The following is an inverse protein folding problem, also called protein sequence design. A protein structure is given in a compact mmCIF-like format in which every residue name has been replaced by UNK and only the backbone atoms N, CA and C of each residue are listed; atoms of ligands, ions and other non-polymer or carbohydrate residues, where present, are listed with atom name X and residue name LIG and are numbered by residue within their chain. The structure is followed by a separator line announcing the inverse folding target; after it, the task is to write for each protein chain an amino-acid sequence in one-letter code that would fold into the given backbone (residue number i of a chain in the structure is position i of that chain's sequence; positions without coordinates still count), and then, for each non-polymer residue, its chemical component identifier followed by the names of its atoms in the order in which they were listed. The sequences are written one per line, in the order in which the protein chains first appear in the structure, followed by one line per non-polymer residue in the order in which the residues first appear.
data_IF_204035065281
#
_entry.id   IF_204035065281
#
_cell.length_a   1.000
_cell.length_b   1.000
_cell.length_c   1.000
_cell.angle_alpha   90.00
_cell.angle_beta   90.00
_cell.angle_gamma   90.00
#
_symmetry.space_group_name_H-M   'P 1'
#
loop_
_entity.id
_entity.type
_entity.pdbx_description
1 polymer ?
#
# COMPACT_ATOMS: atom_id res chain seq x y z
N UNK A 1 -15.87 -6.17 -33.88
CA UNK A 1 -14.55 -5.95 -33.70
C UNK A 1 -14.48 -5.24 -31.89
N UNK A 2 -14.85 -5.80 -31.12
CA UNK A 2 -15.26 -5.30 -29.93
C UNK A 2 -14.68 -5.91 -29.14
N UNK A 3 -13.33 -7.04 -29.44
CA UNK A 3 -12.44 -7.91 -28.55
C UNK A 3 -11.65 -7.35 -28.11
N UNK A 4 -11.00 -6.42 -28.09
CA UNK A 4 -9.43 -5.35 -27.97
C UNK A 4 -9.44 -4.95 -26.64
N UNK A 5 -10.83 -4.38 -26.45
CA UNK A 5 -10.25 -2.99 -25.52
C UNK A 5 -10.57 -3.85 -23.68
N UNK A 6 -10.40 -4.91 -23.36
CA UNK A 6 -10.78 -5.78 -22.34
C UNK A 6 -9.02 -6.35 -22.29
N UNK A 7 -8.13 -6.07 -22.94
CA UNK A 7 -7.27 -6.50 -22.85
C UNK A 7 -5.88 -6.02 -22.01
N UNK A 8 -6.58 -4.13 -22.44
CA UNK A 8 -5.51 -3.26 -22.47
C UNK A 8 -5.59 -2.82 -20.67
N UNK A 9 -6.74 -3.08 -19.97
CA UNK A 9 -6.36 -3.04 -18.76
C UNK A 9 -5.93 -4.07 -17.51
N UNK A 10 -5.38 -4.85 -18.34
CA UNK A 10 -5.07 -6.26 -17.65
C UNK A 10 -2.97 -6.24 -18.00
N UNK A 11 -3.11 -5.38 -18.88
CA UNK A 11 -1.45 -5.33 -19.25
C UNK A 11 -0.82 -3.98 -18.27
N UNK A 12 -1.96 -2.87 -18.18
CA UNK A 12 -1.38 -1.66 -16.95
C UNK A 12 -1.33 -2.13 -15.49
N UNK A 13 -2.23 -2.92 -15.25
CA UNK A 13 -1.49 -3.17 -14.14
C UNK A 13 -0.77 -4.19 -13.57
N UNK A 14 -0.40 -5.28 -14.50
CA UNK A 14 0.89 -5.95 -14.56
C UNK A 14 2.03 -5.34 -14.22
N UNK A 15 2.55 -4.24 -14.62
CA UNK A 15 3.40 -3.06 -14.61
C UNK A 15 3.58 -2.37 -13.56
N UNK A 16 2.12 -1.28 -13.35
CA UNK A 16 2.08 -0.34 -11.95
C UNK A 16 2.28 -1.63 -11.11
N UNK A 17 1.77 -2.87 -11.06
CA UNK A 17 2.46 -3.92 -9.84
C UNK A 17 4.26 -3.36 -9.20
N UNK A 18 4.92 -4.09 -10.18
CA UNK A 18 6.33 -3.78 -10.03
C UNK A 18 7.18 -2.52 -10.07
N UNK A 19 6.55 -1.48 -10.44
CA UNK A 19 7.24 -0.19 -10.63
C UNK A 19 6.36 0.85 -9.78
N UNK A 20 5.18 0.86 -9.39
CA UNK A 20 4.70 1.13 -7.77
C UNK A 20 5.55 0.74 -6.95
N UNK A 21 6.22 -0.29 -7.03
CA UNK A 21 6.98 -1.07 -6.15
C UNK A 21 8.52 0.13 -5.94
N UNK A 22 8.81 0.64 -7.54
CA UNK A 22 10.08 1.09 -7.70
C UNK A 22 9.90 2.90 -7.17
N UNK A 23 8.51 3.01 -7.34
CA UNK A 23 8.24 4.32 -6.91
C UNK A 23 7.50 4.48 -5.76
N UNK A 24 7.12 4.08 -4.90
CA UNK A 24 7.00 3.94 -3.46
C UNK A 24 8.38 3.88 -2.57
N UNK A 25 8.99 3.20 -3.00
CA UNK A 25 10.45 2.30 -2.37
C UNK A 25 11.70 2.80 -3.14
N UNK A 26 11.77 2.53 -4.22
CA UNK A 26 12.89 2.56 -4.99
C UNK A 26 12.84 4.32 -5.46
N UNK A 27 12.48 5.23 -5.06
CA UNK A 27 12.63 6.40 -5.62
C UNK A 27 13.07 8.09 -5.08
N UNK A 28 12.57 7.38 -3.81
CA UNK A 28 13.12 7.96 -2.10
C UNK A 28 14.43 7.93 -2.00
N UNK A 29 15.02 6.98 -2.50
CA UNK A 29 16.41 6.91 -2.08
C UNK A 29 16.93 6.10 -3.42
N UNK A 30 16.79 5.70 -4.29
CA UNK A 30 17.55 5.29 -5.59
C UNK A 30 17.68 6.47 -6.45
N UNK A 31 16.46 6.95 -6.94
CA UNK A 31 16.64 8.89 -7.90
C UNK A 31 16.99 9.50 -7.09
N UNK A 32 17.61 9.84 -5.26
CA UNK A 32 18.25 10.93 -5.16
C UNK A 32 19.87 10.21 -4.97
N UNK A 33 20.19 8.47 -5.21
CA UNK A 33 21.58 8.56 -5.49
C UNK A 33 21.51 8.75 -6.90
N UNK A 34 20.92 8.66 -7.87
CA UNK A 34 21.24 9.40 -9.17
C UNK A 34 21.10 10.25 -9.60
N UNK A 35 20.24 10.94 -9.22
CA UNK A 35 20.74 12.92 -9.34
C UNK A 35 21.90 12.89 -8.57
N UNK A 36 22.68 12.27 -7.84
CA UNK A 36 23.30 12.23 -7.21
C UNK A 36 24.92 12.04 -8.25
N UNK A 37 24.63 11.99 -9.87
CA UNK A 37 25.93 11.21 -10.45
C UNK A 37 26.29 12.18 -11.66
N UNK A 38 25.47 13.47 -12.02
CA UNK A 38 25.44 14.56 -12.94
C UNK A 38 25.69 15.59 -12.15
N UNK A 39 26.08 16.26 -11.38
CA UNK A 39 27.51 17.41 -11.32
C UNK A 39 28.45 16.42 -10.70
N UNK A 40 29.62 16.85 -11.34
CA UNK A 40 30.89 16.71 -10.87
C UNK A 40 31.48 17.06 -10.04
N UNK A 41 31.00 17.00 -8.57
CA UNK A 41 31.88 17.33 -7.12
C UNK A 41 31.75 16.00 -6.73
N UNK A 42 32.77 15.84 -6.11
CA UNK A 42 32.97 14.18 -4.88
C UNK A 42 32.27 14.70 -3.89
N UNK A 43 31.29 14.13 -3.55
CA UNK A 43 30.24 14.35 -1.72
C UNK A 43 29.61 13.15 -1.80
N UNK A 44 29.62 12.51 -0.50
CA UNK A 44 28.02 11.95 0.03
C UNK A 44 26.66 12.54 0.09
N UNK A 45 26.00 11.93 0.44
CA UNK A 45 24.37 12.85 0.29
C UNK A 45 24.49 13.64 1.76
N UNK A 46 25.04 13.34 2.47
CA UNK A 46 25.69 14.33 3.95
C UNK A 46 26.01 15.70 3.11
N UNK A 47 26.94 15.58 2.72
CA UNK A 47 27.56 16.76 1.46
C UNK A 47 26.79 17.19 0.73
N UNK A 48 25.72 17.09 0.01
CA UNK A 48 25.03 17.66 -0.88
C UNK A 48 23.41 18.59 0.58
N UNK A 49 23.43 17.89 1.31
CA UNK A 49 22.69 18.55 2.21
C UNK A 49 23.27 19.73 3.31
N UNK A 50 24.47 19.56 3.12
CA UNK A 50 25.58 20.60 3.95
C UNK A 50 25.75 21.62 2.78
N UNK A 51 24.57 22.29 2.48
CA UNK A 51 25.08 23.59 1.80
C UNK A 51 24.10 24.78 2.55
N UNK A 52 25.14 25.56 2.88
CA UNK A 52 25.09 26.96 3.80
C UNK A 52 23.84 27.73 2.61
N UNK A 53 22.44 28.44 3.47
CA UNK A 53 21.32 28.57 3.64
C UNK A 53 21.93 30.29 2.78
N UNK A 54 23.11 30.63 2.87
CA UNK A 54 23.29 32.15 1.62
C UNK A 54 22.95 31.86 -0.02
N UNK A 55 21.63 32.33 -0.10
CA UNK A 55 20.83 32.74 -1.61
C UNK A 55 19.83 31.64 -1.13
N UNK A 56 19.42 30.74 -1.07
CA UNK A 56 18.17 29.48 -1.55
C UNK A 56 17.00 30.75 -1.22
N UNK A 57 16.13 30.37 -2.27
CA UNK A 57 14.37 31.12 -1.89
C UNK A 57 14.05 29.90 -0.67
N UNK A 58 12.63 30.30 -0.39
CA UNK A 58 11.91 29.75 -0.31
C UNK A 58 11.27 28.45 -0.41
N UNK A 59 10.77 27.42 0.68
CA UNK A 59 10.49 26.18 0.02
C UNK A 59 9.55 26.25 -0.88
N UNK A 60 9.49 25.35 -2.04
CA UNK A 60 8.51 25.68 -3.16
C UNK A 60 7.86 24.33 -3.69
N UNK A 61 6.94 23.61 -3.78
CA UNK A 61 6.24 22.79 -4.36
C UNK A 61 6.41 23.33 -5.65
N UNK A 62 5.88 22.00 -6.84
CA UNK A 62 5.62 21.80 -8.50
C UNK A 62 4.67 20.44 -8.31
N UNK A 63 4.53 19.98 -9.31
CA UNK A 63 3.60 18.82 -10.05
C UNK A 63 4.50 18.57 -11.08
N UNK A 64 5.00 17.79 -10.96
CA UNK A 64 6.03 17.00 -12.36
C UNK A 64 5.04 15.63 -12.87
N UNK A 65 4.51 15.90 -14.14
CA UNK A 65 3.52 14.64 -14.92
C UNK A 65 4.65 13.47 -15.21
N UNK A 66 4.69 12.87 -14.83
CA UNK A 66 5.09 11.51 -15.07
C UNK A 66 4.75 10.24 -15.70
N UNK A 67 4.62 9.95 -17.42
CA UNK A 67 4.00 8.80 -17.77
C UNK A 67 4.73 7.73 -17.34
N UNK A 68 4.46 6.86 -16.58
CA UNK A 68 5.19 5.45 -15.82
C UNK A 68 4.72 4.38 -17.35
N UNK A 69 6.03 4.50 -18.08
CA UNK A 69 5.69 3.17 -19.03
C UNK A 69 7.18 3.17 -19.43
N UNK A 70 7.22 1.92 -20.53
CA UNK A 70 8.48 1.73 -21.31
C UNK A 70 8.26 2.37 -22.53
N UNK A 71 9.56 2.92 -23.50
CA UNK A 71 9.33 3.66 -25.00
C UNK A 71 8.36 3.29 -25.45
N UNK A 72 7.37 2.67 -24.95
CA UNK A 72 6.18 2.19 -26.50
C UNK A 72 5.03 3.16 -26.07
N UNK A 73 4.99 3.83 -24.37
CA UNK A 73 4.14 4.72 -24.61
C UNK A 73 2.85 4.25 -23.82
N UNK A 74 2.42 3.22 -23.31
CA UNK A 74 1.64 2.59 -22.65
C UNK A 74 1.38 2.89 -20.97
N UNK A 75 2.36 3.88 -20.74
CA UNK A 75 2.41 4.15 -19.20
C UNK A 75 1.47 4.49 -18.72
N UNK A 76 1.24 4.85 -17.01
CA UNK A 76 -0.08 5.57 -16.13
C UNK A 76 0.64 6.56 -15.79
N UNK A 77 -0.49 7.45 -15.77
CA UNK A 77 -0.11 8.91 -14.85
C UNK A 77 0.60 8.81 -13.77
N UNK A 78 1.44 9.20 -13.22
CA UNK A 78 2.00 9.47 -11.84
C UNK A 78 2.49 11.00 -11.61
N UNK A 79 1.82 11.59 -11.10
CA UNK A 79 2.33 13.05 -10.60
C UNK A 79 3.55 13.04 -9.58
N UNK A 80 4.41 13.20 -9.79
CA UNK A 80 5.48 13.76 -8.99
C UNK A 80 5.33 14.80 -8.13
N UNK A 81 5.37 15.13 -6.77
CA UNK A 81 5.52 16.01 -5.92
C UNK A 81 6.72 16.34 -5.65
N UNK A 82 7.14 17.74 -6.54
CA UNK A 82 8.83 18.04 -6.27
C UNK A 82 8.74 19.02 -5.35
N UNK A 83 9.78 19.48 -4.52
CA UNK A 83 10.34 20.61 -3.55
C UNK A 83 11.75 21.13 -4.07
N UNK A 84 11.78 22.31 -3.79
CA UNK A 84 13.32 22.73 -3.94
C UNK A 84 12.99 24.07 -3.29
N UNK A 85 14.14 24.69 -2.71
CA UNK A 85 14.42 25.63 -1.72
C UNK A 85 15.00 25.40 0.16
N UNK A 86 15.37 26.49 0.81
CA UNK A 86 15.49 25.97 2.23
C UNK A 86 14.42 25.88 2.64
N UNK A 87 14.76 24.31 3.42
CA UNK A 87 14.02 24.05 5.14
C UNK A 87 13.77 24.69 6.08
N UNK A 88 12.56 24.92 6.62
CA UNK A 88 12.29 26.06 7.29
C UNK A 88 12.34 25.41 8.68
N UNK A 89 13.38 24.68 9.04
CA UNK A 89 13.39 24.68 10.64
C UNK A 89 14.58 25.28 11.41
N UNK A 90 13.82 25.62 12.79
CA UNK A 90 14.79 25.94 13.23
C UNK A 90 16.06 25.71 14.65
N UNK A 91 16.22 23.77 14.04
CA UNK A 91 16.88 23.41 15.19
C UNK A 91 17.16 22.01 14.07
N UNK A 92 18.01 21.05 14.56
CA UNK A 92 18.18 19.73 13.93
C UNK A 92 17.12 19.02 14.12
N UNK A 93 15.98 18.22 13.10
CA UNK A 93 14.97 17.49 13.14
C UNK A 93 15.02 16.41 12.09
N UNK A 94 14.29 15.37 12.49
CA UNK A 94 13.62 14.48 11.16
C UNK A 94 13.13 14.69 10.66
N UNK A 95 13.09 14.88 9.72
CA UNK A 95 12.03 15.82 8.46
C UNK A 95 11.04 14.70 7.69
N UNK A 96 9.88 14.96 7.15
CA UNK A 96 9.16 13.79 6.32
C UNK A 96 8.38 14.88 5.95
N UNK A 97 8.02 14.43 4.50
CA UNK A 97 6.52 15.33 3.25
C UNK A 97 5.06 14.27 3.74
N UNK A 98 4.48 14.75 4.02
CA UNK A 98 3.34 13.97 3.85
C UNK A 98 2.17 14.73 2.53
N UNK A 99 1.78 13.66 1.96
CA UNK A 99 0.89 14.43 0.99
C UNK A 99 -0.58 13.90 0.82
N UNK A 100 -1.78 14.69 1.17
CA UNK A 100 -3.07 14.48 1.00
C UNK A 100 -3.99 15.07 -0.24
N UNK A 101 -4.45 14.36 -0.46
CA UNK A 101 -5.77 14.49 -1.55
C UNK A 101 -7.09 15.24 -1.13
N UNK A 102 -7.31 16.36 -1.48
CA UNK A 102 -8.84 16.86 -0.88
C UNK A 102 -9.65 17.09 -2.14
N UNK A 103 -10.59 16.59 -2.36
CA UNK A 103 -11.59 17.54 -3.57
C UNK A 103 -11.74 18.76 -3.52
N UNK A 104 -11.76 19.70 -3.82
CA UNK A 104 -12.43 21.31 -3.57
C UNK A 104 -12.99 21.55 -4.69
N UNK A 105 -13.92 20.70 -5.22
CA UNK A 105 -15.12 21.11 -6.44
C UNK A 105 -16.12 21.51 -6.12
N UNK A 106 -16.24 21.47 -4.74
CA UNK A 106 -17.76 21.92 -3.96
C UNK A 106 -17.01 22.78 -2.90
N UNK A 107 -17.58 23.91 -2.13
CA UNK A 107 -18.14 24.72 -1.59
C UNK A 107 -17.06 24.34 -0.15
N UNK A 108 -17.61 23.18 0.65
CA UNK A 108 -16.92 22.64 1.26
C UNK A 108 -16.06 21.56 0.77
N UNK A 109 -14.61 21.60 1.39
CA UNK A 109 -13.62 20.23 0.76
C UNK A 109 -14.33 19.10 1.25
N UNK A 110 -13.92 18.07 0.39
CA UNK A 110 -14.21 16.61 1.17
C UNK A 110 -12.98 15.40 0.64
N UNK A 111 -12.91 14.62 1.69
CA UNK A 111 -11.77 13.69 1.37
C UNK A 111 -11.66 13.17 0.08
N UNK A 112 -10.24 12.62 -0.38
CA UNK A 112 -10.31 11.65 -1.73
C UNK A 112 -9.70 10.24 -0.95
N UNK A 113 -9.99 9.38 -1.47
CA UNK A 113 -10.06 8.37 -0.78
C UNK A 113 -9.53 6.95 -1.93
N UNK A 114 -8.61 6.20 -1.68
CA UNK A 114 -8.05 4.96 -2.07
C UNK A 114 -8.67 4.11 -1.53
N UNK A 115 -8.14 2.41 -2.79
CA UNK A 115 -8.19 1.02 -2.31
C UNK A 115 -7.06 0.24 -1.92
N UNK A 116 -6.11 1.64 -1.69
CA UNK A 116 -4.55 0.84 -1.81
C UNK A 116 -3.89 1.10 -0.59
N UNK A 117 -4.14 0.36 0.01
CA UNK A 117 -3.36 0.90 1.56
C UNK A 117 -2.36 1.44 1.83
N UNK A 118 -1.32 1.62 0.84
CA UNK A 118 -0.26 1.68 1.64
C UNK A 118 -0.07 3.40 0.49
N UNK A 119 -1.32 4.05 0.18
CA UNK A 119 -1.45 5.14 -0.07
C UNK A 119 -2.86 5.54 1.02
N UNK A 120 -2.85 5.50 2.00
CA UNK A 120 -4.00 5.07 3.05
C UNK A 120 -3.74 6.18 4.28
N UNK A 121 -4.08 6.72 5.18
CA UNK A 121 -4.09 6.78 6.55
C UNK A 121 -4.60 6.08 7.67
N UNK A 122 -3.40 5.79 8.47
CA UNK A 122 -3.85 4.67 9.42
C UNK A 122 -4.87 4.63 10.13
N UNK A 123 -5.95 5.01 10.21
CA UNK A 123 -7.00 5.57 10.64
C UNK A 123 -8.38 5.40 9.97
N UNK A 124 -7.60 6.20 8.50
CA UNK A 124 -9.01 6.33 7.50
C UNK A 124 -8.65 5.84 5.84
N UNK A 125 -9.61 5.76 4.93
CA UNK A 125 -9.33 5.07 3.64
C UNK A 125 -8.83 6.26 2.82
N UNK A 126 -8.65 7.65 3.62
CA UNK A 126 -8.20 8.55 2.63
C UNK A 126 -6.59 8.84 1.91
N UNK A 127 -6.63 8.99 0.94
CA UNK A 127 -5.46 9.28 0.46
C UNK A 127 -4.30 9.73 1.20
N UNK A 128 -3.31 9.45 1.54
CA UNK A 128 -1.78 9.88 1.96
C UNK A 128 -0.62 9.55 1.61
N UNK A 129 0.35 10.11 1.21
CA UNK A 129 1.45 9.48 0.84
C UNK A 129 2.73 10.36 1.86
N UNK A 130 3.17 9.17 2.40
CA UNK A 130 4.34 9.96 3.05
C UNK A 130 5.54 9.90 2.33
N UNK A 131 6.71 10.49 2.89
CA UNK A 131 8.32 9.81 2.24
C UNK A 131 8.68 10.85 3.29
N UNK A 132 9.68 9.91 4.03
CA UNK A 132 10.83 10.06 5.41
C UNK A 132 11.91 10.72 4.65
N UNK A 133 12.89 11.86 5.18
CA UNK A 133 14.06 12.53 4.55
C UNK A 133 15.09 12.20 5.78
N UNK A 134 15.21 12.14 6.79
CA UNK A 134 16.03 11.59 7.45
C UNK A 134 16.02 12.66 8.68
N UNK A 135 17.27 12.86 9.22
CA UNK A 135 17.53 14.06 9.87
C UNK A 135 18.29 15.20 9.10
N UNK A 136 17.81 16.41 8.91
CA UNK A 136 18.04 17.48 8.51
C UNK A 136 18.67 18.68 9.54
N UNK A 137 19.68 19.78 9.54
CA UNK A 137 20.21 20.54 10.39
C UNK A 137 19.36 21.68 9.62
N UNK A 138 19.63 23.26 10.41
CA UNK A 138 19.12 24.03 10.38
C UNK A 138 20.25 24.90 9.35
N UNK A 139 19.22 25.68 8.17
CA UNK A 139 20.12 26.23 6.86
C UNK A 139 20.41 25.07 5.84
N UNK A 140 19.49 24.39 5.65
CA UNK A 140 19.88 23.25 4.49
C UNK A 140 18.61 23.49 3.68
N UNK A 141 18.78 22.95 2.27
CA UNK A 141 17.58 22.93 1.77
C UNK A 141 17.75 22.04 0.67
N UNK A 142 16.97 22.20 -0.49
CA UNK A 142 16.58 21.40 -1.86
C UNK A 142 17.61 22.27 -2.51
N UNK A 143 18.60 21.95 -3.57
CA UNK A 143 19.33 23.09 -4.64
C UNK A 143 17.98 22.66 -6.10
N UNK A 144 17.94 21.21 -6.12
CA UNK A 144 17.55 20.73 -7.38
C UNK A 144 15.80 20.58 -7.12
N UNK A 145 15.06 20.23 -8.01
CA UNK A 145 14.19 19.82 -7.79
C UNK A 145 14.04 18.00 -7.20
N UNK A 146 13.43 18.19 -5.93
CA UNK A 146 13.86 17.36 -5.34
C UNK A 146 12.34 16.00 -5.20
N UNK A 147 11.82 15.14 -5.90
CA UNK A 147 10.83 14.15 -5.54
C UNK A 147 10.53 14.21 -4.12
N UNK A 148 9.49 14.62 -3.29
CA UNK A 148 8.84 14.49 -2.10
C UNK A 148 7.74 13.87 -1.97
N UNK A 149 6.51 13.73 -2.86
CA UNK A 149 5.64 12.71 -2.53
C UNK A 149 5.09 12.38 -4.02
N UNK A 150 4.44 11.42 -4.05
CA UNK A 150 3.46 11.13 -5.40
C UNK A 150 2.38 10.58 -5.29
N UNK A 151 1.26 11.40 -6.11
CA UNK A 151 -0.09 11.10 -6.51
C UNK A 151 -0.34 10.49 -7.99
N UNK A 152 -1.29 9.62 -7.46
CA UNK A 152 -1.40 8.33 -8.91
C UNK A 152 -2.58 8.79 -9.08
N UNK A 153 -3.76 9.49 -10.19
CA UNK A 153 -4.92 9.68 -10.28
C UNK A 153 -5.95 8.49 -10.35
N UNK A 154 -5.16 7.35 -11.00
CA UNK A 154 -5.81 6.07 -11.38
C UNK A 154 -6.32 5.50 -9.95
N UNK A 155 -5.64 6.04 -8.68
CA UNK A 155 -6.37 5.05 -7.61
C UNK A 155 -6.75 5.89 -6.81
N UNK A 156 -7.30 7.36 -7.04
CA UNK A 156 -8.23 8.49 -6.25
C UNK A 156 -9.63 7.59 -6.77
N UNK A 157 -9.97 7.82 -5.26
CA UNK A 157 -11.59 7.66 -5.27
C UNK A 157 -12.22 8.80 -4.96
N UNK A 158 -12.68 9.86 -5.86
CA UNK A 158 -13.36 11.18 -5.45
C UNK A 158 -14.75 10.63 -4.82
N UNK A 159 -15.41 11.99 -4.04
CA UNK A 159 -16.88 11.83 -3.49
C UNK A 159 -17.86 11.31 -4.75
N UNK A 160 -17.49 12.03 -5.96
CA UNK A 160 -18.49 12.20 -7.12
C UNK A 160 -17.31 12.08 -8.51
N UNK A 161 -18.53 11.91 -9.64
CA UNK A 161 -17.70 11.19 -10.57
C UNK A 161 -17.45 12.69 -11.49
N UNK A 162 -16.62 12.48 -12.69
CA UNK A 162 -17.00 13.49 -13.79
C UNK A 162 -15.76 14.60 -13.30
N UNK A 163 -15.74 16.02 -13.45
CA UNK A 163 -14.50 16.49 -13.55
C UNK A 163 -14.15 16.79 -11.90
N UNK A 164 -13.58 17.12 -11.79
CA UNK A 164 -12.80 17.25 -9.92
C UNK A 164 -11.62 18.06 -9.77
N UNK A 165 -12.03 19.18 -8.99
CA UNK A 165 -11.24 20.12 -8.63
C UNK A 165 -10.47 19.75 -7.43
N UNK A 166 -9.29 19.25 -7.73
CA UNK A 166 -8.71 18.63 -6.86
C UNK A 166 -7.40 19.52 -6.00
N UNK A 167 -6.91 19.34 -4.80
CA UNK A 167 -5.67 20.09 -4.43
C UNK A 167 -5.01 19.23 -3.72
N UNK A 168 -3.51 18.66 -3.71
CA UNK A 168 -2.71 18.33 -3.18
C UNK A 168 -2.26 18.95 -2.04
N UNK A 169 -2.50 18.87 -0.89
CA UNK A 169 -1.85 18.99 0.37
C UNK A 169 -0.64 18.68 0.61
N UNK A 170 0.80 19.13 1.11
CA UNK A 170 1.29 18.92 1.06
C UNK A 170 2.16 19.59 2.58
N UNK A 171 2.41 18.62 3.17
CA UNK A 171 2.92 19.03 4.46
C UNK A 171 4.71 18.59 4.78
N UNK A 172 5.36 19.11 5.30
CA UNK A 172 6.35 18.91 6.32
C UNK A 172 6.23 18.59 7.75
N UNK A 173 7.09 17.84 7.82
CA UNK A 173 6.64 17.40 9.54
C UNK A 173 7.54 17.21 10.14
N UNK A 174 7.56 17.11 11.65
CA UNK A 174 8.50 16.52 12.36
C UNK A 174 8.59 15.04 12.47
N UNK A 175 8.98 13.89 12.28
CA UNK A 175 9.14 12.80 12.61
C UNK A 175 8.74 11.93 13.77
N UNK A 176 9.32 12.90 14.87
CA UNK A 176 9.47 12.37 16.18
C UNK A 176 8.18 13.26 16.72
N UNK A 177 7.23 13.94 16.02
CA UNK A 177 6.24 14.52 16.41
C UNK A 177 5.49 14.98 15.48
N UNK A 178 4.54 14.02 14.68
CA UNK A 178 3.86 14.25 13.85
C UNK A 178 2.44 14.65 14.23
N UNK A 179 2.01 15.49 13.04
CA UNK A 179 0.43 16.49 13.20
C UNK A 179 -0.56 15.77 12.96
N UNK A 180 -1.48 15.76 13.69
CA UNK A 180 -2.73 14.78 13.32
C UNK A 180 -3.23 15.41 12.11
N UNK A 181 -3.17 14.13 11.45
CA UNK A 181 -4.20 14.36 10.31
C UNK A 181 -5.86 12.94 9.99
N UNK A 182 -6.63 13.90 9.61
CA UNK A 182 -7.38 12.93 9.62
C UNK A 182 -8.38 13.41 8.29
N UNK A 183 -8.51 12.08 7.46
CA UNK A 183 -9.52 12.35 6.11
C UNK A 183 -8.76 13.14 5.34
N UNK A 184 -7.58 13.49 5.06
CA UNK A 184 -6.31 14.82 4.69
C UNK A 184 -6.89 16.18 5.10
N UNK A 185 -7.53 16.36 6.17
CA UNK A 185 -7.34 17.79 7.29
C UNK A 185 -6.77 17.83 8.14
N UNK A 186 -6.57 18.81 8.51
CA UNK A 186 -5.98 19.28 9.58
C UNK A 186 -3.97 19.65 9.65
N UNK A 187 -3.34 18.74 10.40
CA UNK A 187 -2.06 18.61 10.27
C UNK A 187 -1.48 20.31 10.81
N UNK A 188 -2.37 20.74 11.86
CA UNK A 188 -1.50 21.67 12.72
C UNK A 188 -0.63 20.99 13.49
N UNK A 189 0.77 22.08 12.92
CA UNK A 189 1.81 21.68 13.91
C UNK A 189 2.66 21.10 12.42
N UNK A 190 2.15 21.06 11.44
CA UNK A 190 3.24 20.81 10.60
C UNK A 190 4.84 22.00 10.56
N UNK A 191 5.40 21.55 9.75
CA UNK A 191 6.69 22.36 9.79
C UNK A 191 6.99 23.65 8.78
N UNK A 192 5.75 22.77 7.75
CA UNK A 192 5.77 23.75 6.73
C UNK A 192 4.30 23.14 6.04
N UNK A 193 3.57 24.09 5.20
CA UNK A 193 2.18 23.56 4.36
C UNK A 193 2.54 24.26 3.31
N UNK A 194 2.15 24.07 2.26
CA UNK A 194 1.36 24.19 0.73
C UNK A 194 0.99 23.23 -0.05
N UNK A 195 -0.07 24.08 -1.24
CA UNK A 195 -0.94 23.30 -1.77
C UNK A 195 -0.53 23.44 -3.03
N UNK A 196 -1.39 22.52 -4.26
CA UNK A 196 -1.59 22.45 -5.51
C UNK A 196 -2.51 22.17 -5.78
N UNK A 197 -2.92 22.65 -7.28
CA UNK A 197 -4.11 22.60 -7.36
C UNK A 197 -3.82 21.58 -8.57
N UNK A 198 -5.19 20.67 -9.36
CA UNK A 198 -4.64 19.74 -10.12
C UNK A 198 -6.09 19.23 -10.74
N UNK A 199 -6.67 19.36 -11.98
CA UNK A 199 -7.71 19.07 -12.15
C UNK A 199 -7.56 17.72 -12.75
N UNK A 200 -8.62 16.63 -12.15
CA UNK A 200 -8.87 15.49 -12.57
C UNK A 200 -9.81 15.03 -13.13
N UNK A 201 -10.34 14.01 -13.96
CA UNK A 201 -11.20 13.72 -14.59
C UNK A 201 -11.76 12.30 -14.07
N UNK A 202 -12.90 11.98 -13.25
CA UNK A 202 -13.16 10.76 -12.59
C UNK A 202 -13.79 9.84 -13.60
N UNK A 203 -13.39 8.60 -14.05
CA UNK A 203 -14.72 8.19 -14.96
C UNK A 203 -15.39 7.29 -14.03
N UNK A 204 -16.92 7.21 -14.12
CA UNK A 204 -17.97 6.85 -13.37
C UNK A 204 -18.44 7.70 -12.32
N UNK A 205 -18.61 6.57 -11.16
CA UNK A 205 -19.17 7.44 -9.87
C UNK A 205 -18.53 7.53 -8.56
N UNK A 206 -18.10 8.28 -7.79
CA UNK A 206 -17.35 8.54 -6.88
C UNK A 206 -17.89 7.92 -5.58
N UNK A 207 -17.41 7.94 -4.32
CA UNK A 207 -17.87 7.01 -3.19
C UNK A 207 -18.98 7.93 -2.24
N UNK A 208 -19.58 9.04 -2.40
CA UNK A 208 -21.06 9.31 -2.12
C UNK A 208 -21.78 9.04 -2.98
N UNK A 209 -21.45 8.63 -4.46
CA UNK A 209 -22.99 8.63 -5.49
C UNK A 209 -23.07 6.88 -5.41
N UNK A 210 -22.90 6.59 -4.26
CA UNK A 210 -22.86 4.65 -3.70
C UNK A 210 -24.38 4.23 -4.95
N UNK A 211 -23.93 3.31 -5.55
CA UNK A 211 -23.90 2.40 -5.84
C UNK A 211 -24.88 1.08 -4.61
N UNK A 212 -25.88 0.77 -4.88
CA UNK A 212 -26.58 -0.60 -4.30
C UNK A 212 -25.22 -2.10 -4.33
N UNK A 213 -24.44 -1.80 -5.39
CA UNK A 213 -23.41 -2.71 -5.51
C UNK A 213 -22.21 -2.51 -5.00
N UNK A 214 -21.73 -1.18 -4.70
CA UNK A 214 -20.78 -0.83 -3.86
C UNK A 214 -20.64 -1.35 -2.47
N UNK A 215 -21.98 -0.82 -1.98
CA UNK A 215 -22.18 -1.55 -0.29
C UNK A 215 -22.48 -3.26 -0.31
N UNK A 216 -23.02 -4.08 -1.36
CA UNK A 216 -23.01 -4.95 -1.72
C UNK A 216 -21.65 -5.56 -1.91
N UNK A 217 -20.61 -5.14 -3.00
CA UNK A 217 -19.05 -5.32 -2.82
C UNK A 217 -18.60 -5.54 -2.07
N UNK A 218 -18.47 -4.81 -0.58
CA UNK A 218 -17.85 -4.13 0.70
C UNK A 218 -18.40 -5.51 1.49
N UNK A 219 -19.76 -5.96 1.93
CA UNK A 219 -20.15 -6.66 1.88
C UNK A 219 -19.46 -7.96 1.81
N UNK A 220 -19.18 -8.54 0.78
CA UNK A 220 -19.01 -9.66 0.09
C UNK A 220 -17.45 -9.49 0.40
N UNK A 221 -17.00 -8.76 0.51
CA UNK A 221 -15.47 -8.30 0.81
C UNK A 221 -14.93 -9.22 2.00
N UNK A 222 -16.19 -8.46 3.40
CA UNK A 222 -16.27 -8.74 4.53
C UNK A 222 -16.55 -9.83 4.85
N UNK A 223 -17.30 -10.81 4.15
CA UNK A 223 -17.65 -12.25 4.31
C UNK A 223 -16.45 -13.38 3.17
N UNK A 224 -15.72 -12.56 2.64
CA UNK A 224 -14.33 -13.31 2.16
C UNK A 224 -13.55 -13.26 3.35
N UNK A 225 -13.22 -12.26 4.01
CA UNK A 225 -12.48 -12.10 5.05
C UNK A 225 -12.69 -12.81 6.26
N UNK A 226 -14.03 -13.02 6.77
CA UNK A 226 -14.45 -13.87 7.72
C UNK A 226 -14.52 -15.32 7.14
N UNK A 227 -14.09 -15.72 5.88
CA UNK A 227 -14.47 -17.36 5.20
C UNK A 227 -12.95 -17.64 5.43
N UNK A 228 -11.71 -16.86 5.58
CA UNK A 228 -10.73 -17.04 5.81
C UNK A 228 -9.95 -16.84 7.12
N UNK A 229 -10.42 -16.06 8.00
CA UNK A 229 -10.85 -16.29 9.50
C UNK A 229 -10.99 -17.81 10.28
N UNK A 230 -12.65 -18.07 9.75
CA UNK A 230 -12.70 -19.56 9.90
C UNK A 230 -12.47 -20.69 8.93
N UNK A 231 -11.93 -20.56 8.38
CA UNK A 231 -10.74 -21.84 7.23
C UNK A 231 -10.22 -23.02 8.21
N UNK A 232 -10.03 -22.65 9.88
CA UNK A 232 -9.26 -23.57 10.50
C UNK A 232 -11.16 -24.35 11.69
N UNK A 233 -11.63 -23.50 11.09
CA UNK A 233 -12.99 -23.85 11.96
C UNK A 233 -13.53 -23.38 13.60
N UNK A 234 -12.36 -22.09 13.71
CA UNK A 234 -13.21 -20.99 14.71
C UNK A 234 -12.20 -19.76 14.44
N UNK A 235 -12.83 -18.77 15.19
CA UNK A 235 -12.21 -17.46 14.73
C UNK A 235 -11.68 -16.88 16.14
N UNK A 236 -10.24 -16.28 16.05
CA UNK A 236 -9.82 -15.92 16.58
C UNK A 236 -9.64 -14.54 17.49
N UNK A 237 -9.35 -13.42 18.89
CA UNK A 237 -10.16 -11.98 18.77
C UNK A 237 -9.13 -11.42 18.07
N UNK A 238 -7.79 -12.21 17.90
CA UNK A 238 -6.81 -10.74 16.88
C UNK A 238 -7.26 -10.79 15.29
N UNK A 239 -8.38 -11.87 14.58
CA UNK A 239 -8.33 -12.30 13.57
C UNK A 239 -9.94 -11.08 13.56
N UNK A 240 -10.35 -11.49 14.79
CA UNK A 240 -12.19 -10.56 14.43
C UNK A 240 -11.71 -9.00 14.88
N UNK A 241 -10.66 -8.64 15.20
CA UNK A 241 -10.34 -7.47 15.33
C UNK A 241 -9.77 -6.57 14.36
N UNK A 242 -9.17 -7.41 13.41
CA UNK A 242 -8.86 -6.70 11.88
C UNK A 242 -9.92 -6.35 11.28
N UNK A 243 -11.07 -7.12 11.24
CA UNK A 243 -12.80 -7.68 10.17
C UNK A 243 -12.84 -6.08 11.04
N UNK A 244 -13.09 -5.78 12.21
CA UNK A 244 -13.69 -4.70 13.02
C UNK A 244 -12.96 -3.37 12.69
N UNK A 245 -11.48 -3.52 12.47
CA UNK A 245 -10.80 -2.26 12.38
C UNK A 245 -10.57 -1.88 10.46
N UNK A 246 -10.86 -3.03 10.13
CA UNK A 246 -11.46 -2.32 9.07
C UNK A 246 -12.86 -1.85 8.33
N UNK A 247 -13.85 -2.51 8.89
CA UNK A 247 -14.98 -1.84 8.68
C UNK A 247 -14.92 -0.67 9.48
N UNK A 248 -14.45 -0.19 10.42
CA UNK A 248 -14.17 1.19 11.08
C UNK A 248 -13.27 2.29 10.07
N UNK A 249 -12.91 2.16 9.74
CA UNK A 249 -11.70 2.78 8.71
C UNK A 249 -12.49 3.05 7.31
N UNK A 250 -13.09 2.04 6.93
CA UNK A 250 -14.08 1.90 6.09
C UNK A 250 -15.10 2.87 5.67
N UNK A 251 -16.28 3.38 6.75
CA UNK A 251 -16.96 3.92 6.76
C UNK A 251 -16.83 5.37 7.48
N UNK A 252 -15.36 5.29 8.02
CA UNK A 252 -15.06 6.52 8.69
C UNK A 252 -15.31 8.31 8.03
N UNK A 253 -15.08 8.28 6.61
CA UNK A 253 -15.32 9.29 5.51
C UNK A 253 -16.94 9.53 5.52
N UNK A 254 -17.70 8.75 5.70
CA UNK A 254 -19.34 8.98 5.48
C UNK A 254 -19.84 9.71 6.95
N UNK A 255 -20.96 10.45 6.48
CA UNK A 255 -21.77 11.47 7.63
C UNK A 255 -22.21 9.88 8.88
N UNK A 256 -22.15 10.41 9.75
CA UNK A 256 -22.68 9.49 11.18
C UNK A 256 -23.88 8.92 10.95
N UNK A 257 -24.78 9.31 10.32
CA UNK A 257 -25.93 8.95 9.64
C UNK A 257 -25.95 7.76 9.03
N UNK A 258 -24.82 7.92 8.48
CA UNK A 258 -24.27 6.61 7.14
C UNK A 258 -23.38 5.62 7.84
N UNK A 259 -22.81 6.05 8.65
CA UNK A 259 -21.97 5.30 9.02
C UNK A 259 -22.96 4.60 10.13
N UNK A 260 -23.63 4.96 11.16
CA UNK A 260 -24.63 4.21 12.16
C UNK A 260 -25.13 3.14 10.93
N UNK A 261 -25.86 3.36 9.80
CA UNK A 261 -26.57 2.32 8.56
C UNK A 261 -25.75 1.47 8.32
N UNK A 262 -24.35 2.18 8.07
CA UNK A 262 -22.92 0.61 7.52
C UNK A 262 -22.73 -0.07 8.85
N UNK A 263 -23.08 0.56 9.99
CA UNK A 263 -22.26 -0.47 11.34
C UNK A 263 -23.73 -1.34 11.04
N UNK A 264 -24.64 -1.39 11.03
CA UNK A 264 -25.88 -2.34 11.25
C UNK A 264 -25.88 -3.69 10.40
N UNK A 265 -25.17 -2.94 8.89
CA UNK A 265 -25.20 -3.78 7.86
C UNK A 265 -23.84 -5.06 7.83
N UNK A 266 -22.87 -4.58 7.92
CA UNK A 266 -21.54 -5.08 8.12
C UNK A 266 -21.90 -5.89 9.53
N UNK A 267 -22.42 -5.25 10.41
CA UNK A 267 -22.34 -6.36 12.11
C UNK A 267 -23.18 -7.27 11.67
N UNK A 268 -24.28 -7.39 10.77
CA UNK A 268 -25.10 -8.66 10.67
C UNK A 268 -25.01 -9.73 9.38
N UNK A 269 -23.93 -8.74 8.35
CA UNK A 269 -22.77 -9.39 7.54
C UNK A 269 -22.34 -10.65 8.21
N UNK A 270 -21.23 -9.85 9.49
CA UNK A 270 -20.53 -10.31 10.16
C UNK A 270 -20.93 -11.72 11.01
N UNK A 271 -22.19 -11.29 11.27
CA UNK A 271 -22.83 -12.39 12.59
C UNK A 271 -23.38 -13.68 11.49
N UNK A 272 -24.12 -12.77 10.50
CA UNK A 272 -24.66 -14.64 9.50
C UNK A 272 -23.73 -15.05 8.78
N UNK A 273 -22.33 -14.65 8.51
CA UNK A 273 -21.59 -15.12 7.76
C UNK A 273 -20.25 -16.16 8.63
N UNK A 274 -20.70 -16.08 9.63
CA UNK A 274 -19.75 -16.59 11.06
C UNK A 274 -20.84 -17.81 11.33
N UNK A 275 -22.03 -17.64 11.42
CA UNK A 275 -22.92 -18.88 11.73
C UNK A 275 -22.99 -19.53 10.67
N UNK A 276 -23.22 -18.86 9.20
CA UNK A 276 -23.06 -19.82 8.37
C UNK A 276 -21.56 -20.53 7.97
N UNK A 277 -20.36 -20.06 8.68
CA UNK A 277 -19.20 -20.91 8.73
C UNK A 277 -19.03 -22.19 9.51
N UNK A 278 -20.03 -21.99 10.53
CA UNK A 278 -19.79 -22.81 11.86
C UNK A 278 -20.95 -23.52 11.30
N UNK A 279 -22.12 -23.45 10.52
CA UNK A 279 -22.84 -24.36 10.32
C UNK A 279 -22.19 -25.21 9.08
N UNK A 280 -21.22 -25.04 8.54
CA UNK A 280 -20.59 -25.31 7.56
C UNK A 280 -21.17 -25.29 5.70
N UNK A 281 -22.01 -24.25 5.85
CA UNK A 281 -23.27 -24.26 4.63
C UNK A 281 -22.68 -22.49 3.93
N UNK A 282 -21.62 -21.87 4.59
CA UNK A 282 -20.69 -20.98 3.62
C UNK A 282 -20.31 -21.52 2.29
N UNK A 283 -20.74 -20.56 1.57
CA UNK A 283 -20.49 -21.31 0.33
C UNK A 283 -19.78 -19.73 -0.39
N UNK A 284 -17.99 -20.06 -0.32
CA UNK A 284 -17.06 -19.17 -0.74
C UNK A 284 -16.95 -19.15 -2.62
N UNK A 285 -17.37 -20.10 -3.21
CA UNK A 285 -17.50 -19.89 -4.41
C UNK A 285 -19.00 -18.91 -4.98
N UNK A 286 -20.21 -18.76 -4.26
CA UNK A 286 -20.85 -17.99 -4.65
C UNK A 286 -20.58 -17.00 -4.08
N UNK A 287 -20.26 -17.02 -3.18
CA UNK A 287 -19.13 -15.11 -2.62
C UNK A 287 -18.82 -14.36 -3.58
N UNK A 288 -17.17 -15.15 -4.13
CA UNK A 288 -16.30 -14.62 -5.03
C UNK A 288 -16.59 -14.57 -6.27
N UNK A 289 -17.84 -15.43 -7.09
CA UNK A 289 -18.56 -15.47 -8.33
C UNK A 289 -19.52 -13.75 -8.27
N UNK A 290 -20.37 -13.31 -7.26
CA UNK A 290 -20.79 -12.47 -7.03
C UNK A 290 -20.15 -11.16 -6.93
N UNK A 291 -18.98 -11.06 -6.62
CA UNK A 291 -18.55 -10.20 -6.10
C UNK A 291 -17.74 -9.94 -7.83
N UNK A 292 -17.28 -11.09 -8.17
CA UNK A 292 -16.59 -11.32 -9.80
C UNK A 292 -17.98 -10.23 -10.62
N UNK A 293 -18.52 -10.47 -10.50
CA UNK A 293 -20.54 -10.17 -11.21
C UNK A 293 -19.99 -8.12 -10.96
N UNK A 294 -19.40 -7.79 -10.14
CA UNK A 294 -19.54 -6.41 -9.67
C UNK A 294 -18.12 -5.84 -10.34
N UNK A 295 -18.99 -4.69 -11.09
CA UNK A 295 -17.46 -4.28 -11.93
C UNK A 295 -16.66 -3.24 -11.46
N UNK A 296 -15.95 -3.68 -10.65
CA UNK A 296 -15.14 -2.57 -9.01
C UNK A 296 -14.05 -3.51 -9.19
N UNK A 297 -12.92 -3.15 -9.64
CA UNK A 297 -11.64 -3.80 -9.21
C UNK A 297 -10.97 -3.25 -7.91
N UNK A 298 -11.55 -2.38 -7.42
CA UNK A 298 -11.31 -1.77 -5.77
C UNK A 298 -12.07 -2.56 -5.22
N UNK A 299 -12.59 -3.04 -5.19
CA UNK A 299 -13.72 -3.74 -3.77
C UNK A 299 -13.13 -5.26 -4.31
N UNK A 300 -12.65 -5.59 -5.41
CA UNK A 300 -11.88 -7.05 -5.58
C UNK A 300 -10.33 -7.10 -4.73
N UNK A 301 -10.16 -5.49 -4.75
CA UNK A 301 -8.64 -5.58 -4.25
C UNK A 301 -8.62 -5.33 -2.86
N UNK A 302 -9.64 -4.63 -2.45
CA UNK A 302 -9.82 -4.75 -0.79
C UNK A 302 -10.75 -6.37 -0.03
N UNK A 303 -11.56 -7.31 -1.34
CA UNK A 303 -11.18 -8.08 -0.38
C UNK A 303 -10.23 -9.48 -0.31
N UNK A 304 -9.22 -8.97 -1.13
CA UNK A 304 -8.06 -10.01 -1.28
C UNK A 304 -6.95 -9.33 0.00
N UNK A 305 -6.85 -8.12 0.18
CA UNK A 305 -5.95 -7.43 1.34
C UNK A 305 -6.78 -7.61 2.60
N UNK A 306 -7.91 -7.63 2.82
CA UNK A 306 -8.28 -7.76 3.93
C UNK A 306 -8.52 -9.36 4.24
N UNK A 307 -8.40 -10.24 3.24
CA UNK A 307 -7.61 -11.73 3.34
C UNK A 307 -6.37 -11.95 3.96
N UNK A 308 -5.57 -10.87 3.62
CA UNK A 308 -4.43 -11.16 3.79
C UNK A 308 -4.23 -10.89 5.10
N UNK A 309 -4.67 -9.59 5.52
CA UNK A 309 -4.48 -8.25 7.07
C UNK A 309 -5.51 -9.62 8.31
N UNK A 310 -6.30 -10.22 7.28
CA UNK A 310 -6.94 -11.69 8.61
C UNK A 310 -5.64 -12.72 8.87
N UNK A 311 -4.92 -13.43 7.30
CA UNK A 311 -4.43 -14.04 8.08
C UNK A 311 -3.45 -14.05 8.53
N UNK A 312 -2.51 -12.59 8.84
CA UNK A 312 -1.70 -11.98 9.49
C UNK A 312 -1.82 -11.67 11.05
N UNK A 313 -3.38 -11.78 11.35
CA UNK A 313 -3.51 -10.99 12.45
C UNK A 313 -3.23 -11.24 13.89
N UNK A 314 -2.62 -12.61 13.91
CA UNK A 314 -1.64 -13.90 14.94
C UNK A 314 -0.41 -13.60 14.66
N UNK A 315 0.08 -13.25 13.97
CA UNK A 315 1.78 -13.12 13.53
C UNK A 315 2.12 -14.26 12.90
N UNK A 316 1.48 -14.87 12.26
CA UNK A 316 1.90 -16.50 12.21
C UNK A 316 0.82 -16.92 10.90
N UNK A 317 1.37 -16.71 9.35
CA UNK A 317 0.30 -16.94 8.26
C UNK A 317 0.35 -19.03 8.18
N UNK A 318 -1.09 -19.34 8.30
CA UNK A 318 -1.58 -20.80 7.98
C UNK A 318 -1.04 -21.14 6.70
N UNK A 319 -0.50 -22.35 5.73
CA UNK A 319 -0.47 -22.58 4.86
C UNK A 319 -1.98 -23.21 3.82
N UNK A 320 -2.84 -23.40 4.80
CA UNK A 320 -3.89 -23.32 4.42
C UNK A 320 -5.12 -22.31 4.30
N UNK A 321 -4.36 -21.14 4.77
CA UNK A 321 -5.27 -19.95 4.93
C UNK A 321 -4.90 -19.35 3.39
N UNK A 322 -3.63 -19.60 3.30
CA UNK A 322 -2.93 -18.63 2.04
C UNK A 322 -3.19 -19.32 0.69
N UNK A 323 -3.54 -20.40 0.75
CA UNK A 323 -4.08 -21.67 -0.45
C UNK A 323 -5.77 -21.09 -0.79
N UNK A 324 -6.41 -21.22 0.54
CA UNK A 324 -7.39 -20.35 0.09
C UNK A 324 -7.82 -19.08 -0.20
N UNK A 325 -6.50 -18.14 0.19
CA UNK A 325 -6.51 -16.62 -0.77
C UNK A 325 -6.51 -16.69 -1.91
N UNK A 326 -5.13 -17.56 -2.07
CA UNK A 326 -4.98 -17.59 -3.51
C UNK A 326 -6.19 -18.34 -4.29
N UNK A 327 -6.71 -18.94 -4.14
CA UNK A 327 -8.29 -19.50 -4.87
C UNK A 327 -8.97 -18.50 -5.06
N UNK A 328 -9.15 -17.73 -4.10
CA UNK A 328 -10.41 -16.19 -3.95
C UNK A 328 -9.71 -15.15 -5.28
N UNK A 329 -8.21 -15.05 -5.12
CA UNK A 329 -7.57 -14.49 -5.76
C UNK A 329 -7.56 -14.22 -7.74
N UNK A 330 -7.56 -16.15 -7.90
CA UNK A 330 -8.16 -16.58 -9.25
C UNK A 330 -9.49 -16.37 -9.32
N UNK A 331 -10.25 -16.62 -8.83
CA UNK A 331 -11.96 -16.64 -8.82
C UNK A 331 -12.59 -14.94 -8.76
N UNK A 332 -11.66 -14.68 -8.33
CA UNK A 332 -11.83 -13.36 -8.37
C UNK A 332 -11.48 -12.29 -10.15
N UNK A 333 -10.19 -12.83 -10.49
CA UNK A 333 -9.62 -12.58 -11.60
C UNK A 333 -8.62 -11.96 -11.63
N UNK A 334 -8.22 -11.26 -10.02
CA UNK A 334 -7.14 -10.55 -9.84
C UNK A 334 -5.66 -11.04 -9.95
N UNK A 335 -4.89 -10.14 -10.69
CA UNK A 335 -3.44 -11.05 -11.12
C UNK A 335 -2.76 -11.37 -10.20
N UNK A 336 -1.57 -12.29 -9.89
CA UNK A 336 -0.87 -12.80 -8.78
C UNK A 336 0.22 -11.82 -8.59
N UNK A 337 0.71 -11.09 -9.51
CA UNK A 337 1.37 -9.62 -9.02
C UNK A 337 0.59 -8.99 -7.90
N UNK A 338 -0.56 -8.44 -8.03
CA UNK A 338 -1.44 -7.68 -7.14
C UNK A 338 -1.41 -8.13 -5.70
N UNK A 339 -1.80 -9.80 -5.49
CA UNK A 339 -1.49 -10.52 -4.50
C UNK A 339 0.13 -10.45 -3.95
N UNK A 340 1.08 -10.12 -4.89
CA UNK A 340 2.09 -10.33 -4.37
C UNK A 340 2.65 -8.99 -3.24
N UNK A 341 2.07 -8.08 -3.63
CA UNK A 341 2.55 -6.67 -2.55
C UNK A 341 1.74 -6.89 -1.26
N UNK A 342 1.09 -7.29 -1.72
CA UNK A 342 -0.22 -7.82 -0.04
C UNK A 342 0.90 -8.47 0.79
N UNK A 343 1.15 -9.56 0.16
CA UNK A 343 2.14 -10.54 0.46
C UNK A 343 3.52 -10.08 1.41
N UNK A 344 4.44 -9.21 0.60
CA UNK A 344 5.42 -8.63 1.09
C UNK A 344 4.96 -7.57 1.89
N UNK A 345 4.01 -6.96 2.17
CA UNK A 345 3.32 -6.13 3.58
C UNK A 345 2.94 -7.02 4.39
N UNK A 346 1.99 -7.91 4.54
CA UNK A 346 1.65 -8.33 5.45
C UNK A 346 2.63 -9.88 5.70
N UNK A 347 3.81 -9.90 5.54
CA UNK A 347 5.27 -10.54 5.87
C UNK A 347 6.11 -8.84 6.39
N UNK A 348 5.79 -7.75 6.19
CA UNK A 348 6.31 -6.94 7.45
C UNK A 348 5.78 -6.78 8.88
N UNK A 349 4.33 -6.98 8.50
CA UNK A 349 3.36 -7.40 9.59
C UNK A 349 3.42 -8.31 10.69
N UNK A 350 3.88 -9.58 10.14
CA UNK A 350 4.37 -11.36 10.49
C UNK A 350 5.70 -11.01 11.54
N UNK A 351 6.41 -9.53 10.88
CA UNK A 351 7.65 -9.52 12.20
C UNK A 351 7.21 -10.11 13.53
N UNK A 352 6.07 -9.43 13.92
CA UNK A 352 6.62 -9.34 15.86
C UNK A 352 6.58 -10.56 16.49
N UNK A 353 5.98 -12.11 15.62
CA UNK A 353 6.31 -12.99 15.91
C UNK A 353 6.21 -14.72 15.66
N UNK A 354 7.32 -14.46 14.47
CA UNK A 354 7.49 -16.15 13.83
C UNK A 354 8.89 -16.63 14.79
N UNK A 355 8.25 -17.47 15.50
CA UNK A 355 9.61 -18.54 16.03
C UNK A 355 9.71 -20.25 15.99
N UNK A 356 8.74 -20.29 14.79
CA UNK A 356 8.33 -21.45 14.28
C UNK A 356 9.25 -22.69 13.20
N UNK A 357 9.35 -23.18 13.07
CA UNK A 357 10.19 -24.06 12.33
C UNK A 357 9.10 -24.62 10.95
N UNK A 358 8.38 -24.65 10.83
CA UNK A 358 7.33 -24.88 9.66
C UNK A 358 6.75 -23.69 9.16
N UNK A 359 6.71 -22.45 10.03
CA UNK A 359 6.18 -20.70 9.02
C UNK A 359 7.82 -20.87 8.37
N UNK A 360 9.09 -21.10 8.72
CA UNK A 360 10.54 -20.59 7.36
C UNK A 360 10.22 -21.21 6.54
N UNK A 361 9.82 -22.65 6.22
CA UNK A 361 9.71 -23.62 4.81
C UNK A 361 8.57 -22.54 3.98
N UNK A 362 7.18 -22.11 4.53
CA UNK A 362 6.24 -21.71 3.94
C UNK A 362 6.19 -19.91 3.64
N UNK A 363 7.13 -18.97 4.75
CA UNK A 363 7.66 -17.80 4.27
C UNK A 363 8.80 -18.05 3.08
N UNK A 364 9.82 -19.29 2.92
CA UNK A 364 10.22 -19.67 1.73
C UNK A 364 10.00 -20.39 0.64
N UNK A 365 8.61 -20.33 0.64
CA UNK A 365 7.48 -20.87 -0.34
C UNK A 365 7.83 -22.22 -0.68
N UNK A 366 8.34 -23.05 -0.03
CA UNK A 366 8.69 -24.38 0.09
C UNK A 366 7.48 -25.28 -0.23
N UNK A 367 7.22 -25.98 -1.32
CA UNK A 367 6.19 -27.08 -1.89
C UNK A 367 6.28 -28.17 -0.85
N UNK A 368 5.88 -28.88 0.10
CA UNK A 368 5.78 -29.97 0.81
C UNK A 368 5.72 -31.00 -0.23
N UNK A 369 5.69 -30.95 -1.39
CA UNK A 369 5.71 -31.95 -3.01
C UNK A 369 6.83 -32.41 -3.07
N UNK A 370 7.81 -31.02 -3.52
CA UNK A 370 9.52 -31.22 -4.09
C UNK A 370 10.12 -31.90 -3.22
N UNK A 371 10.87 -32.46 -4.18
CA UNK A 371 11.94 -33.41 -3.98
C UNK A 371 13.11 -32.23 -3.74
N UNK A 372 14.02 -32.84 -2.91
CA UNK A 372 15.52 -31.84 -2.42
C UNK A 372 16.31 -31.37 -3.32
N UNK A 373 16.53 -31.82 -4.27
CA UNK A 373 16.69 -30.69 -5.68
C UNK A 373 15.71 -29.70 -5.81
N UNK A 374 14.53 -29.90 -5.84
CA UNK A 374 13.64 -28.56 -6.03
C UNK A 374 13.27 -27.64 -5.19
N UNK A 375 13.77 -27.89 -4.25
CA UNK A 375 13.96 -27.57 -2.82
C UNK A 375 15.19 -26.51 -2.47
N UNK A 376 16.22 -27.17 -3.18
CA UNK A 376 17.66 -26.48 -3.28
C UNK A 376 17.79 -25.45 -4.08
N UNK A 377 17.06 -25.41 -5.36
CA UNK A 377 17.11 -24.54 -6.37
C UNK A 377 16.13 -23.61 -6.09
N UNK A 378 14.87 -23.48 -5.27
CA UNK A 378 14.15 -22.72 -5.40
C UNK A 378 15.21 -21.62 -3.80
N UNK A 379 15.28 -22.30 -3.03
CA UNK A 379 16.38 -21.42 -1.98
C UNK A 379 17.15 -20.67 -2.37
N UNK A 380 18.11 -21.24 -3.83
CA UNK A 380 18.94 -20.29 -4.58
C UNK A 380 18.59 -19.10 -4.79
N UNK A 381 17.22 -19.28 -5.72
CA UNK A 381 16.52 -18.85 -6.43
C UNK A 381 16.01 -17.49 -5.41
N UNK A 382 15.07 -17.68 -4.04
CA UNK A 382 15.08 -17.18 -2.76
C UNK A 382 16.60 -16.12 -2.25
N UNK A 383 17.80 -16.88 -2.16
CA UNK A 383 18.79 -16.19 -1.56
C UNK A 383 18.86 -15.46 -2.18
N UNK A 384 19.85 -15.39 -3.75
CA UNK A 384 19.85 -14.85 -4.96
C UNK A 384 19.26 -13.43 -4.66
N UNK A 385 17.54 -13.36 -4.79
CA UNK A 385 16.67 -12.45 -4.18
C UNK A 385 16.87 -11.84 -3.16
N UNK A 386 16.77 -12.25 -2.15
CA UNK A 386 17.12 -11.49 -0.92
C UNK A 386 18.52 -10.94 -0.47
N UNK A 387 19.23 -11.67 -1.29
CA UNK A 387 20.78 -10.99 -1.28
C UNK A 387 21.00 -9.98 -1.74
N UNK A 388 20.56 -10.22 -2.80
CA UNK A 388 20.15 -8.92 -3.87
C UNK A 388 19.59 -8.01 -3.30
N UNK A 389 18.00 -8.18 -2.45
CA UNK A 389 17.51 -6.72 -1.32
C UNK A 389 18.08 -6.55 -0.87
N UNK A 390 19.17 -7.45 0.42
CA UNK A 390 20.37 -6.88 1.28
C UNK A 390 21.13 -5.67 0.76
N UNK A 391 21.73 -6.22 -0.59
CA UNK A 391 22.85 -5.24 -1.09
C UNK A 391 22.12 -4.16 -1.48
N UNK A 392 21.13 -4.17 -1.79
CA UNK A 392 20.46 -2.79 -2.88
C UNK A 392 19.92 -1.80 -1.51
N UNK A 393 19.10 -2.59 -0.59
CA UNK A 393 18.66 -1.77 0.43
C UNK A 393 19.58 -1.03 1.64
N UNK A 394 18.88 0.15 1.99
CA UNK A 394 19.51 1.38 2.88
C UNK A 394 19.85 0.58 4.18
N UNK A 395 20.51 1.12 5.17
CA UNK A 395 19.97 0.60 6.66
C UNK A 395 18.83 0.81 7.21
N UNK A 396 18.16 -0.13 7.77
CA UNK A 396 16.95 0.03 8.26
C UNK A 396 15.94 -1.09 8.14
N UNK A 397 14.77 -1.36 8.80
CA UNK A 397 13.93 -2.32 9.18
C UNK A 397 14.44 -3.28 7.87
N UNK A 398 13.74 -2.85 6.68
CA UNK A 398 14.02 -3.33 5.30
C UNK A 398 15.36 -3.97 5.33
N UNK A 399 16.18 -3.57 5.46
CA UNK A 399 17.96 -4.57 5.38
C UNK A 399 18.16 -5.72 6.52
N UNK A 400 17.25 -5.06 7.82
CA UNK A 400 17.26 -6.45 8.69
C UNK A 400 15.94 -7.19 7.97
N UNK A 401 15.19 -6.97 7.45
CA UNK A 401 14.47 -8.24 6.83
C UNK A 401 14.88 -8.99 6.10
N UNK A 402 15.37 -8.41 5.11
CA UNK A 402 16.42 -9.14 3.82
C UNK A 402 17.74 -9.86 4.59
N UNK A 403 17.82 -9.45 5.33
CA UNK A 403 19.44 -10.41 6.81
C UNK A 403 18.53 -11.29 7.31
N UNK A 404 17.28 -11.30 7.87
CA UNK A 404 16.72 -12.05 8.35
C UNK A 404 16.08 -13.43 7.25
N UNK A 405 15.57 -13.36 6.30
CA UNK A 405 15.19 -14.05 5.00
C UNK A 405 16.17 -14.76 4.90
N UNK A 406 17.41 -14.20 4.76
CA UNK A 406 18.75 -14.81 4.31
C UNK A 406 19.37 -15.69 5.73
N UNK A 407 18.97 -15.80 7.24
CA UNK A 407 19.12 -16.39 8.13
C UNK A 407 17.97 -17.72 8.11
N UNK A 408 17.13 -17.45 7.20
CA UNK A 408 15.95 -18.41 7.14
C UNK A 408 16.18 -19.42 6.17
N UNK A 409 16.80 -18.69 5.08
CA UNK A 409 17.37 -19.59 4.46
C UNK A 409 18.85 -20.52 4.66
N UNK A 410 19.37 -20.01 5.39
CA UNK A 410 20.55 -20.69 5.63
C UNK A 410 19.97 -21.62 6.60
N UNK A 411 18.82 -21.68 7.81
CA UNK A 411 18.60 -22.66 8.43
C UNK A 411 17.44 -23.67 7.58
N UNK A 412 16.46 -23.51 6.62
CA UNK A 412 16.15 -24.03 5.66
C UNK A 412 16.98 -25.01 5.30
N UNK A 413 18.28 -24.65 4.24
CA UNK A 413 18.94 -25.27 3.85
C UNK A 413 20.12 -26.42 4.45
N UNK A 414 20.62 -25.98 6.00
CA UNK A 414 21.12 -26.57 6.76
C UNK A 414 20.21 -28.17 7.36
N UNK A 415 18.80 -27.94 7.56
CA UNK A 415 18.02 -29.19 7.67
C UNK A 415 17.80 -29.84 6.63
N UNK A 416 18.08 -29.15 5.39
CA UNK A 416 17.34 -30.11 3.97
C UNK A 416 18.51 -31.21 3.46
N UNK A 417 20.13 -30.20 4.13
CA UNK A 417 21.66 -31.12 4.10
C UNK A 417 21.72 -31.89 5.05
N UNK A 418 20.98 -32.29 6.34
CA UNK A 418 20.96 -33.09 7.40
C UNK A 418 20.21 -34.29 7.40
N UNK A 419 19.05 -34.21 6.47
CA UNK A 419 17.90 -35.11 6.03
C UNK A 419 18.96 -36.42 5.69
N UNK A 420 19.76 -36.11 4.84
CA UNK A 420 20.94 -37.19 3.46
C UNK A 420 21.71 -37.85 4.25
#
# INVERSE_FOLDING_TARGET
MEGILGIIGVIALWWVGSWLFGVIFGAGKATVKAAAKTATGKGSFSDNMKIEFKGMGPLEIRINEMNAGDDDGEGFLCLEIEAKGGIPINRKTDVGFVVSVLDCTEDDPAPVLTHIDSFQESMSVAYQHQTEMGEVDVNMGFIEWVRVGVVIPEILDPPKGGRRELKFVVRMIDLEDPPDIELGFGGDGALWTDALDYVYHHEGKGFQEVSQEQDEGRVLSLRIGMSVAMSDGSLDDSEGKVLKNWVTRLISPYSEERQSELKDVYNSAMKETYQEAKDGSLVLGDITRRLKEIDDQGLKLDAIELAYQVMSADGVADSGELAIINKIAESLGVDYKDVEKFKDRSILELEVTATHEQSMEVLLELDPSWGKEEIDRHLRDQFTRWNGRLNSLPEGSERQQAQHMLDLISKCQTKYDSDA
#
